data_IF_711430802828
#
_entry.id   IF_711430802828
#
_cell.length_a   1.000
_cell.length_b   1.000
_cell.length_c   1.000
_cell.angle_alpha   90.00
_cell.angle_beta   90.00
_cell.angle_gamma   90.00
#
_symmetry.space_group_name_H-M   'P 1'
#
loop_
_entity.id
_entity.type
_entity.pdbx_description
1 polymer ?
#
# COMPACT_ATOMS: atom_id res chain seq x y z
N UNK A 1 9.27 9.36 2.90
CA UNK A 1 9.00 8.62 2.20
C UNK A 1 10.37 8.79 1.67
N UNK A 2 10.95 9.87 1.83
CA UNK A 2 12.47 10.01 0.63
C UNK A 2 13.45 9.16 1.35
N UNK A 3 13.64 8.58 2.10
CA UNK A 3 14.67 7.60 2.21
C UNK A 3 14.35 6.19 1.19
N UNK A 4 12.68 5.77 1.08
CA UNK A 4 12.67 4.52 0.08
C UNK A 4 12.92 5.11 -0.88
N UNK A 5 12.71 6.30 -1.68
CA UNK A 5 12.94 7.01 -3.14
C UNK A 5 14.35 6.76 -3.07
N UNK A 6 15.38 7.12 -1.89
CA UNK A 6 16.52 7.08 -1.90
C UNK A 6 17.39 5.45 -2.13
N UNK A 7 16.54 5.12 -1.85
CA UNK A 7 17.08 3.38 -1.90
C UNK A 7 16.76 2.56 -3.38
N UNK A 8 15.83 2.73 -3.93
CA UNK A 8 15.48 2.83 -5.06
C UNK A 8 16.33 3.29 -6.44
N UNK A 9 16.68 4.59 -6.03
CA UNK A 9 17.02 5.49 -6.78
C UNK A 9 18.43 4.57 -6.72
N UNK A 10 19.44 4.55 -5.73
CA UNK A 10 20.41 3.19 -5.82
C UNK A 10 20.59 2.00 -6.10
N UNK A 11 19.53 1.50 -6.53
CA UNK A 11 18.84 0.24 -7.19
C UNK A 11 18.94 0.77 -8.30
N UNK A 12 18.37 1.41 -9.06
CA UNK A 12 18.01 1.58 -10.20
C UNK A 12 19.85 1.91 -10.89
N UNK A 13 20.13 2.91 -9.59
CA UNK A 13 21.80 3.38 -10.02
C UNK A 13 22.86 1.91 -10.38
N UNK A 14 22.63 1.04 -9.87
CA UNK A 14 23.50 -0.48 -9.60
C UNK A 14 22.87 -0.78 -10.74
N UNK A 15 21.47 -1.27 -11.42
CA UNK A 15 21.25 -1.59 -12.42
C UNK A 15 21.93 -1.02 -13.98
N UNK A 16 21.55 -0.07 -14.08
CA UNK A 16 22.11 0.91 -14.65
C UNK A 16 23.68 0.54 -15.30
N UNK A 17 24.93 0.50 -14.09
CA UNK A 17 25.89 0.39 -14.20
C UNK A 17 26.05 -1.07 -14.87
N UNK A 18 25.34 -2.00 -14.45
CA UNK A 18 25.64 -3.51 -14.88
C UNK A 18 24.88 -3.59 -16.17
N UNK A 19 23.87 -3.11 -16.81
CA UNK A 19 22.98 -3.04 -18.06
C UNK A 19 23.01 -1.32 -18.61
N UNK A 20 24.01 -1.08 -19.00
CA UNK A 20 23.50 0.84 -19.68
C UNK A 20 22.87 0.66 -20.80
N UNK A 21 23.06 -0.37 -21.17
CA UNK A 21 21.77 -0.40 -22.67
C UNK A 21 20.26 -0.49 -21.53
N UNK A 22 20.13 -0.59 -20.13
CA UNK A 22 18.99 -1.28 -19.71
C UNK A 22 18.71 -2.59 -19.71
N UNK A 23 17.56 -2.87 -18.88
CA UNK A 23 17.08 -4.31 -18.84
C UNK A 23 16.11 -4.77 -19.83
N UNK A 24 15.91 -6.20 -20.40
CA UNK A 24 15.24 -6.64 -21.21
C UNK A 24 13.79 -6.15 -20.88
N UNK A 25 12.92 -6.09 -21.90
CA UNK A 25 11.14 -5.47 -21.53
C UNK A 25 10.24 -6.64 -20.63
N UNK A 26 11.11 -7.63 -20.79
CA UNK A 26 10.55 -8.90 -19.99
C UNK A 26 11.30 -9.22 -19.10
N UNK A 27 12.34 -8.63 -18.50
CA UNK A 27 12.88 -8.64 -17.13
C UNK A 27 12.49 -8.26 -16.06
N UNK A 28 12.10 -8.97 -15.10
CA UNK A 28 10.86 -9.05 -13.76
C UNK A 28 11.41 -7.46 -12.80
N UNK A 29 13.18 -6.99 -13.35
CA UNK A 29 13.53 -6.25 -12.19
C UNK A 29 12.99 -5.09 -12.69
N UNK A 30 12.95 -4.78 -14.00
CA UNK A 30 11.87 -3.69 -14.88
C UNK A 30 10.93 -3.65 -14.53
N UNK A 31 10.07 -4.60 -14.48
CA UNK A 31 8.44 -4.60 -14.68
C UNK A 31 8.02 -4.03 -12.95
N UNK A 32 8.86 -4.55 -11.99
CA UNK A 32 9.06 -4.07 -10.94
C UNK A 32 9.20 -2.31 -10.70
N UNK A 33 10.50 -1.99 -11.44
CA UNK A 33 10.90 -0.58 -11.29
C UNK A 33 9.66 0.18 -12.07
N UNK A 34 9.01 -0.67 -12.76
CA UNK A 34 8.10 0.21 -14.33
C UNK A 34 6.26 0.24 -13.56
N UNK A 35 6.64 -0.17 -12.15
CA UNK A 35 5.12 -0.70 -11.60
C UNK A 35 3.76 -0.99 -12.40
N UNK A 36 4.43 -1.92 -13.38
CA UNK A 36 3.96 -2.30 -14.69
C UNK A 36 4.01 -4.08 -14.61
N UNK A 37 3.87 -4.08 -13.03
CA UNK A 37 4.02 -5.95 -12.53
C UNK A 37 2.24 -6.32 -13.03
N UNK A 38 1.98 -7.11 -13.77
CA UNK A 38 0.95 -7.77 -14.29
C UNK A 38 0.55 -8.94 -13.00
N UNK A 39 0.51 -8.52 -11.79
CA UNK A 39 -0.40 -9.60 -10.33
C UNK A 39 -1.48 -10.28 -10.79
N UNK A 40 -1.91 -10.12 -12.00
CA UNK A 40 -2.95 -10.30 -12.18
C UNK A 40 -2.95 -12.44 -12.17
N UNK A 41 -3.31 -13.52 -11.39
CA UNK A 41 -3.18 -14.50 -11.63
C UNK A 41 -2.51 -14.77 -10.38
N UNK A 42 -1.80 -14.02 -9.71
CA UNK A 42 -0.51 -14.61 -8.83
C UNK A 42 -1.28 -14.74 -7.16
N UNK A 43 -0.64 -15.52 -6.45
CA UNK A 43 -0.77 -15.19 -4.84
C UNK A 43 -0.86 -14.08 -4.15
N UNK A 44 0.08 -13.23 -4.50
CA UNK A 44 0.72 -11.60 -4.10
C UNK A 44 -0.30 -10.83 -4.62
N UNK A 45 -0.92 -11.05 -6.13
CA UNK A 45 -2.22 -9.95 -6.40
C UNK A 45 -2.94 -9.99 -5.50
N UNK A 46 -3.35 -10.83 -4.61
CA UNK A 46 -4.58 -10.95 -3.86
C UNK A 46 -4.54 -10.14 -2.45
N UNK A 47 -3.48 -10.02 -2.30
CA UNK A 47 -2.60 -9.36 -1.11
C UNK A 47 -2.59 -7.74 -0.93
N UNK A 48 -2.56 -7.24 -2.54
CA UNK A 48 -2.55 -6.18 -3.40
C UNK A 48 -3.92 -5.34 -2.94
N UNK A 49 -4.29 -4.37 -1.67
CA UNK A 49 -4.97 -3.39 -1.47
C UNK A 49 -4.75 -1.98 -1.91
N UNK A 50 -5.58 -1.79 -3.11
CA UNK A 50 -5.21 -0.40 -3.87
C UNK A 50 -5.98 0.55 -2.38
N UNK A 51 -5.38 1.92 -2.47
CA UNK A 51 -5.82 2.50 -1.29
C UNK A 51 -7.09 3.14 -1.18
N UNK A 52 -7.68 3.33 -2.43
CA UNK A 52 -8.89 3.72 -2.76
C UNK A 52 -10.21 2.43 -1.90
N UNK A 53 -9.87 1.41 -1.50
CA UNK A 53 -10.10 0.18 -1.09
C UNK A 53 -9.95 -0.46 -0.08
N UNK A 54 -8.84 0.02 0.90
CA UNK A 54 -7.98 -0.49 1.99
C UNK A 54 -9.01 0.49 3.20
N UNK A 55 -9.27 -0.45 4.14
CA UNK A 55 -9.92 0.21 5.13
C UNK A 55 -9.11 0.15 6.47
N UNK A 56 -8.31 0.49 7.61
CA UNK A 56 -8.17 0.19 8.97
C UNK A 56 -8.95 0.32 10.31
N UNK A 57 -8.62 -0.63 10.97
CA UNK A 57 -10.17 -0.80 11.70
C UNK A 57 -8.81 -1.15 13.29
N UNK A 58 -9.50 -0.65 14.25
CA UNK A 58 -8.71 -0.07 15.61
C UNK A 58 -9.96 -0.51 16.54
N UNK A 59 -10.04 -1.20 17.38
CA UNK A 59 -10.88 -1.53 18.53
C UNK A 59 -12.45 -1.59 18.25
N UNK A 60 -12.64 -2.26 16.52
CA UNK A 60 -14.04 -2.15 16.12
C UNK A 60 -14.25 -1.22 15.59
N UNK A 61 -13.61 0.19 15.61
CA UNK A 61 -13.72 1.57 14.81
C UNK A 61 -12.83 1.57 13.47
N UNK A 62 -13.93 1.71 12.60
CA UNK A 62 -13.46 2.23 11.44
C UNK A 62 -12.25 3.23 11.40
N UNK A 63 -10.92 3.48 11.37
CA UNK A 63 -9.77 4.43 11.20
C UNK A 63 -10.28 5.07 9.85
N UNK A 64 -10.57 6.39 10.08
CA UNK A 64 -11.38 7.70 8.16
C UNK A 64 -9.69 8.30 8.37
N UNK A 65 -9.32 8.56 7.59
CA UNK A 65 -7.83 9.32 7.16
C UNK A 65 -8.63 10.97 7.24
N UNK A 66 -9.47 11.35 7.48
CA UNK A 66 -10.04 12.17 7.70
C UNK A 66 -10.47 12.69 9.14
N UNK A 67 -10.28 11.63 10.06
CA UNK A 67 -9.85 12.10 11.83
C UNK A 67 -8.46 11.94 12.38
N UNK A 68 -8.28 12.74 12.95
CA UNK A 68 -7.20 12.45 13.88
C UNK A 68 -6.83 11.17 14.85
N UNK A 69 -6.31 10.98 15.21
CA UNK A 69 -5.73 9.52 15.73
C UNK A 69 -6.08 9.32 16.85
N UNK A 70 -5.99 10.51 17.74
CA UNK A 70 -6.56 11.19 18.92
C UNK A 70 -7.64 10.78 19.45
N UNK A 71 -8.58 11.00 18.42
CA UNK A 71 -10.05 10.97 18.57
C UNK A 71 -10.55 9.44 18.49
N UNK A 72 -9.51 8.91 18.27
CA UNK A 72 -10.04 7.32 18.59
C UNK A 72 -9.45 6.71 19.97
N UNK A 73 -7.74 6.87 19.75
CA UNK A 73 -6.99 6.10 20.62
C UNK A 73 -6.97 7.09 22.15
N UNK A 74 -7.35 8.53 22.43
CA UNK A 74 -6.78 9.57 22.93
C UNK A 74 -5.27 10.22 22.84
N UNK A 75 -5.51 11.19 23.63
CA UNK A 75 -4.12 12.18 23.62
C UNK A 75 -2.54 11.74 24.34
N UNK A 76 -2.45 10.02 23.98
CA UNK A 76 -1.42 9.69 25.15
C UNK A 76 -0.29 9.66 24.57
N UNK A 77 0.47 10.42 24.38
CA UNK A 77 2.02 10.48 23.98
C UNK A 77 2.74 8.65 23.92
N UNK A 78 2.42 8.13 24.69
CA UNK A 78 2.95 6.62 24.52
C UNK A 78 1.94 5.36 24.56
N UNK A 79 1.41 5.44 23.09
CA UNK A 79 -0.07 4.49 22.69
C UNK A 79 1.00 3.52 21.70
N UNK A 80 1.16 2.46 21.92
CA UNK A 80 1.25 1.20 21.05
C UNK A 80 -0.15 0.72 20.34
N UNK A 81 -0.36 0.69 19.35
CA UNK A 81 -1.80 0.66 18.49
C UNK A 81 -1.83 -0.89 17.22
N UNK A 82 -2.60 -1.97 18.03
CA UNK A 82 -2.57 -3.28 16.67
C UNK A 82 -3.97 -2.30 15.76
N UNK A 83 -3.35 -2.60 14.46
CA UNK A 83 -4.49 -2.00 13.45
C UNK A 83 -4.56 -2.92 12.26
N UNK A 84 -6.06 -3.47 12.21
CA UNK A 84 -6.62 -4.34 10.90
C UNK A 84 -6.41 -3.88 9.73
N UNK A 85 -5.70 -4.04 8.86
CA UNK A 85 -6.01 -3.52 7.20
C UNK A 85 -6.80 -4.45 6.81
N UNK A 86 -8.10 -4.42 5.72
CA UNK A 86 -8.90 -4.97 5.37
C UNK A 86 -9.51 -4.18 4.19
N UNK A 87 -9.77 -5.28 2.87
CA UNK A 87 -10.33 -4.63 1.67
C UNK A 87 -11.74 -4.10 2.44
N UNK A 88 -12.33 -3.23 1.44
CA UNK A 88 -13.66 -2.61 1.91
C UNK A 88 -14.46 -3.81 1.09
N UNK A 89 -15.19 -4.67 2.07
CA UNK A 89 -16.32 -5.62 1.25
C UNK A 89 -17.40 -4.69 0.44
N UNK A 90 -17.74 -5.21 -0.62
CA UNK A 90 -18.79 -4.26 -1.21
C UNK A 90 -20.23 -4.42 -0.78
N UNK A 91 -20.33 -5.38 0.70
CA UNK A 91 -21.92 -5.43 1.00
C UNK A 91 -21.96 -4.63 2.13
N UNK A 92 -21.05 -4.02 2.73
CA UNK A 92 -20.98 -3.03 3.19
C UNK A 92 -21.35 -1.63 3.00
N UNK A 93 -20.95 -1.20 1.24
CA UNK A 93 -21.41 -0.31 0.74
C UNK A 93 -22.90 0.52 0.42
N UNK A 94 -23.17 -0.70 0.02
CA UNK A 94 -24.98 -0.81 -0.25
C UNK A 94 -25.73 -0.29 1.12
N UNK A 95 -25.31 -0.63 2.03
CA UNK A 95 -26.38 0.34 3.23
C UNK A 95 -25.92 1.38 3.60
N UNK A 96 -24.57 2.01 3.18
CA UNK A 96 -24.66 3.38 3.60
C UNK A 96 -25.41 4.50 2.30
N UNK A 97 -25.12 4.21 1.16
CA UNK A 97 -25.74 4.70 -0.03
C UNK A 97 -27.36 4.76 0.05
N UNK A 98 -28.09 3.85 0.86
CA UNK A 98 -29.15 3.59 0.81
C UNK A 98 -30.17 4.56 2.22
N UNK A 99 -28.67 5.13 3.25
CA UNK A 99 -29.72 5.63 4.43
C UNK A 99 -29.28 7.41 4.13
#
# INVERSE_FOLDING_TARGET
MEMVKDALDQLRGAVMIVYPMGLPPHDPVRMEFEDKEDLSGTHAGLEVIKESEAQLWWAGKELKETKLLSDYVGKNEKTTIIVKIQRVSIAGRFLYELL
#
